data_IF_352904749562
#
_entry.id   IF_352904749562
#
_cell.length_a   1.000
_cell.length_b   1.000
_cell.length_c   1.000
_cell.angle_alpha   90.00
_cell.angle_beta   90.00
_cell.angle_gamma   90.00
#
_symmetry.space_group_name_H-M   'P 1'
#
loop_
_entity.id
_entity.type
_entity.pdbx_description
1 polymer ?
#
# COMPACT_ATOMS: atom_id res chain seq x y z
N UNK A 1 4.52 -17.08 39.06
CA UNK A 1 4.23 -18.10 37.83
C UNK A 1 2.48 -18.33 37.65
N UNK A 2 2.87 -19.09 36.34
CA UNK A 2 1.73 -19.41 35.73
C UNK A 2 0.38 -18.05 35.78
N UNK A 3 0.87 -17.57 34.16
CA UNK A 3 -0.11 -16.71 33.03
C UNK A 3 0.14 -17.27 31.21
N UNK A 4 0.60 -17.80 31.06
CA UNK A 4 1.35 -18.37 29.94
C UNK A 4 0.89 -19.60 28.74
N UNK A 5 -0.76 -19.41 28.64
CA UNK A 5 -0.98 -20.63 27.85
C UNK A 5 -2.57 -20.35 27.62
N UNK A 6 -3.33 -19.43 26.99
CA UNK A 6 -4.76 -19.06 26.59
C UNK A 6 -4.25 -18.87 25.42
N UNK A 7 -3.54 -18.48 24.84
CA UNK A 7 -3.46 -17.76 23.59
C UNK A 7 -2.92 -18.13 22.03
N UNK A 8 -3.10 -19.98 22.28
CA UNK A 8 -2.21 -20.80 21.06
C UNK A 8 -3.85 -21.12 20.49
N UNK A 9 -5.17 -21.45 21.47
CA UNK A 9 -6.36 -21.83 21.01
C UNK A 9 -7.39 -21.16 19.94
N UNK A 10 -7.32 -19.93 20.16
CA UNK A 10 -7.73 -19.04 19.07
C UNK A 10 -7.46 -18.47 18.39
N UNK A 11 -6.04 -18.90 17.82
CA UNK A 11 -5.30 -18.64 16.55
C UNK A 11 -5.58 -19.96 15.80
N UNK A 12 -5.92 -21.11 16.20
CA UNK A 12 -6.51 -22.51 15.44
C UNK A 12 -8.03 -22.12 15.58
N UNK A 13 -8.39 -21.90 15.86
CA UNK A 13 -10.04 -21.99 15.48
C UNK A 13 -10.35 -20.89 14.54
N UNK A 14 -9.75 -19.96 14.08
CA UNK A 14 -10.03 -18.82 13.35
C UNK A 14 -9.15 -19.35 11.70
N UNK A 15 -8.36 -20.40 11.79
CA UNK A 15 -7.81 -20.76 10.48
C UNK A 15 -9.39 -21.97 10.21
N UNK A 16 -9.97 -22.87 11.23
CA UNK A 16 -10.57 -23.79 10.85
C UNK A 16 -12.19 -22.83 10.35
N UNK A 17 -12.50 -21.63 10.71
CA UNK A 17 -13.28 -20.84 10.19
C UNK A 17 -13.14 -20.21 8.60
N UNK A 18 -11.81 -20.50 8.35
CA UNK A 18 -11.67 -19.96 7.13
C UNK A 18 -11.94 -21.10 5.63
N UNK A 19 -12.54 -21.98 6.15
CA UNK A 19 -12.62 -23.17 5.20
C UNK A 19 -14.34 -23.48 4.99
N UNK A 20 -15.29 -22.42 5.76
CA UNK A 20 -16.81 -22.63 5.70
C UNK A 20 -17.34 -21.53 4.76
N UNK A 21 -16.70 -20.54 4.90
CA UNK A 21 -17.71 -19.56 4.23
C UNK A 21 -17.12 -19.33 2.49
N UNK A 22 -17.92 -19.35 1.73
CA UNK A 22 -17.76 -19.39 0.56
C UNK A 22 -17.40 -17.81 -0.06
N UNK A 23 -16.29 -17.94 -0.12
CA UNK A 23 -15.02 -17.13 -0.07
C UNK A 23 -15.38 -15.93 -1.45
N UNK A 24 -15.87 -14.66 -1.04
CA UNK A 24 -15.57 -13.35 -1.29
C UNK A 24 -14.96 -12.35 -0.62
N UNK A 25 -13.34 -12.34 -1.25
CA UNK A 25 -12.53 -11.51 -0.39
C UNK A 25 -12.86 -10.69 0.18
N UNK A 26 -12.85 -10.24 1.38
CA UNK A 26 -13.60 -8.61 1.83
C UNK A 26 -12.33 -8.59 1.98
N UNK A 27 -12.11 -6.69 2.02
CA UNK A 27 -10.74 -6.09 3.01
C UNK A 27 -11.35 -4.97 3.39
N UNK A 28 -10.70 -4.50 4.28
CA UNK A 28 -11.26 -2.79 4.79
C UNK A 28 -10.87 -1.54 3.84
N UNK A 29 -9.21 -1.72 3.29
CA UNK A 29 -8.62 -0.63 2.50
C UNK A 29 -7.93 -1.40 1.49
N UNK A 30 -7.20 -0.34 0.42
CA UNK A 30 -6.36 -0.23 -0.44
C UNK A 30 -6.24 1.32 -0.41
N UNK A 31 -4.71 1.52 -0.42
CA UNK A 31 -4.26 2.77 -1.11
C UNK A 31 -3.50 2.60 -1.56
N UNK A 32 -4.12 3.15 -2.79
CA UNK A 32 -3.33 3.18 -4.31
C UNK A 32 -2.91 4.48 -4.67
N UNK A 33 -1.49 4.60 -4.87
CA UNK A 33 -0.52 5.51 -5.36
C UNK A 33 -0.83 5.32 -7.03
N UNK A 34 -1.70 6.36 -7.29
CA UNK A 34 -1.80 6.65 -9.26
C UNK A 34 -0.90 7.42 -9.71
N UNK A 35 -0.23 7.97 -8.84
CA UNK A 35 1.05 8.68 -9.96
C UNK A 35 1.82 8.80 -8.82
N UNK A 36 3.15 8.83 -8.97
CA UNK A 36 4.25 9.64 -9.12
C UNK A 36 4.68 11.20 -9.32
N UNK A 37 3.73 11.59 -10.17
CA UNK A 37 3.67 13.19 -10.95
C UNK A 37 3.06 14.20 -8.91
N UNK A 38 4.14 15.20 -9.00
CA UNK A 38 3.85 15.94 -7.53
C UNK A 38 4.10 17.44 -8.56
N UNK A 39 3.59 18.43 -7.92
CA UNK A 39 4.12 19.77 -7.75
C UNK A 39 4.97 20.18 -7.19
N UNK A 40 4.97 19.52 -6.23
CA UNK A 40 5.97 19.91 -4.84
C UNK A 40 7.17 18.93 -4.55
N UNK A 41 7.84 19.49 -3.81
CA UNK A 41 9.04 18.46 -3.91
C UNK A 41 9.60 18.72 -1.85
N UNK A 42 8.69 17.93 -1.12
CA UNK A 42 8.50 18.44 0.07
C UNK A 42 9.79 17.44 1.03
N UNK A 43 10.50 18.24 1.68
CA UNK A 43 11.45 17.78 2.16
C UNK A 43 11.37 16.40 3.20
N UNK A 44 10.36 16.14 3.89
CA UNK A 44 9.80 15.12 4.98
C UNK A 44 8.68 14.04 3.95
N UNK A 45 8.70 13.99 2.59
CA UNK A 45 7.94 12.96 1.85
C UNK A 45 8.79 11.83 1.86
N UNK A 46 7.94 11.03 2.25
CA UNK A 46 8.16 9.34 2.73
C UNK A 46 8.67 8.58 1.10
N UNK A 47 8.25 9.70 0.11
CA UNK A 47 7.94 9.05 -1.07
C UNK A 47 9.19 9.75 -2.02
N UNK A 48 10.23 9.66 -2.57
CA UNK A 48 11.19 10.37 -3.04
C UNK A 48 10.81 10.85 -4.67
N UNK A 49 10.21 9.51 -5.01
CA UNK A 49 9.61 9.79 -6.64
C UNK A 49 8.49 10.80 -6.44
N UNK A 50 8.04 11.17 -5.67
CA UNK A 50 6.65 12.27 -5.71
C UNK A 50 7.50 13.58 -5.46
N UNK A 51 7.41 13.79 -6.66
CA UNK A 51 8.33 15.39 -7.42
C UNK A 51 7.66 15.82 -8.59
N UNK A 52 7.81 17.01 -8.88
CA UNK A 52 7.88 17.74 -9.95
C UNK A 52 8.53 16.63 -11.45
N UNK A 53 7.78 16.66 -12.48
CA UNK A 53 8.45 16.00 -13.70
C UNK A 53 7.85 16.67 -14.95
N UNK A 54 9.49 16.74 -16.07
CA UNK A 54 9.16 17.90 -17.33
C UNK A 54 9.77 17.09 -17.81
N UNK A 55 8.86 17.59 -19.30
CA UNK A 55 9.08 17.06 -20.94
C UNK A 55 8.62 15.72 -21.06
N UNK A 56 9.55 14.64 -21.31
CA UNK A 56 9.07 13.54 -21.98
C UNK A 56 9.38 12.85 -20.77
N UNK A 57 9.75 13.06 -19.07
CA UNK A 57 9.47 12.13 -18.26
C UNK A 57 8.07 11.98 -17.64
N UNK A 58 8.23 13.53 -17.96
CA UNK A 58 6.65 13.70 -17.35
C UNK A 58 5.57 12.89 -18.04
N UNK A 59 5.48 13.09 -19.22
CA UNK A 59 4.82 11.92 -20.13
C UNK A 59 4.84 10.75 -20.09
N UNK A 60 6.25 10.24 -19.69
CA UNK A 60 6.30 8.67 -19.39
C UNK A 60 5.48 8.46 -17.82
N UNK A 61 5.47 9.23 -16.80
CA UNK A 61 4.94 9.27 -15.05
C UNK A 61 3.45 9.36 -15.81
N UNK A 62 2.68 9.96 -16.36
CA UNK A 62 1.52 10.50 -16.71
C UNK A 62 0.97 9.15 -17.53
N UNK A 63 1.97 8.19 -18.49
CA UNK A 63 1.45 7.79 -19.53
C UNK A 63 1.26 6.32 -18.70
N UNK A 64 2.58 5.90 -17.98
CA UNK A 64 2.25 4.51 -16.91
C UNK A 64 1.21 4.70 -16.18
N UNK A 65 0.81 5.58 -15.76
CA UNK A 65 -0.23 5.57 -14.51
C UNK A 65 -1.78 5.33 -15.56
N UNK A 66 -1.78 6.18 -16.60
CA UNK A 66 -2.40 5.58 -17.76
C UNK A 66 -2.99 4.84 -18.24
N UNK A 67 -2.14 4.30 -18.47
CA UNK A 67 -1.95 2.36 -19.26
C UNK A 67 -2.60 1.61 -18.01
N UNK A 68 -2.37 1.86 -17.18
CA UNK A 68 -2.20 0.42 -15.74
C UNK A 68 -3.65 0.31 -14.92
N UNK A 69 -3.97 2.12 -14.86
CA UNK A 69 -4.56 2.15 -13.86
C UNK A 69 -6.07 0.73 -14.01
N UNK A 70 -6.72 0.56 -15.17
CA UNK A 70 -7.94 -0.08 -15.33
C UNK A 70 -7.64 -1.48 -15.34
N UNK A 71 -6.60 -2.27 -15.54
CA UNK A 71 -6.00 -3.95 -15.19
C UNK A 71 -5.80 -3.70 -13.79
N UNK A 72 -4.96 -2.83 -12.89
CA UNK A 72 -5.33 -2.75 -11.62
C UNK A 72 -6.33 -2.87 -10.76
N UNK A 73 -7.37 -1.89 -11.02
CA UNK A 73 -8.50 -1.67 -10.87
C UNK A 73 -9.21 -3.15 -10.78
N UNK A 74 -9.48 -3.41 -12.09
CA UNK A 74 -9.50 -4.69 -12.26
C UNK A 74 -9.53 -5.76 -11.73
N UNK A 75 -8.04 -6.37 -10.96
CA UNK A 75 -7.45 -7.22 -10.08
C UNK A 75 -7.61 -6.94 -8.82
N UNK A 76 -8.27 -6.07 -8.21
CA UNK A 76 -8.44 -5.45 -6.90
C UNK A 76 -9.70 -6.90 -6.52
N UNK A 77 -9.90 -7.29 -5.37
CA UNK A 77 -11.09 -7.57 -4.58
C UNK A 77 -12.45 -8.37 -5.54
N UNK A 78 -13.27 -8.93 -5.69
CA UNK A 78 -14.85 -9.03 -5.81
C UNK A 78 -15.12 -8.11 -5.24
N UNK A 79 -14.95 -8.21 -3.80
CA UNK A 79 -16.21 -7.23 -2.82
C UNK A 79 -14.88 -6.66 -1.88
N UNK A 80 -15.31 -4.84 -1.94
CA UNK A 80 -14.62 -3.98 -0.97
C UNK A 80 -15.34 -3.78 0.06
N UNK A 81 -15.33 -5.00 0.90
CA UNK A 81 -15.91 -4.83 2.50
C UNK A 81 -15.38 -5.55 2.97
N UNK A 82 -15.61 -5.53 4.65
CA UNK A 82 -14.82 -6.03 5.77
C UNK A 82 -15.80 -6.38 6.97
N UNK A 83 -15.20 -7.32 7.74
CA UNK A 83 -15.57 -7.90 8.82
C UNK A 83 -15.37 -6.92 9.97
N UNK A 84 -16.41 -6.36 10.69
CA UNK A 84 -15.93 -5.10 11.83
C UNK A 84 -16.01 -5.64 13.43
N UNK A 85 -14.84 -6.34 13.60
CA UNK A 85 -14.61 -7.26 14.89
C UNK A 85 -15.61 -6.42 16.00
N UNK A 86 -15.44 -5.24 16.00
CA UNK A 86 -15.79 -3.87 16.91
C UNK A 86 -17.35 -4.01 17.07
N UNK A 87 -18.06 -4.04 16.12
CA UNK A 87 -19.48 -4.62 15.79
C UNK A 87 -20.07 -5.87 15.28
N UNK A 88 -19.58 -6.70 16.26
CA UNK A 88 -20.55 -8.13 16.53
C UNK A 88 -19.77 -8.98 14.88
N UNK A 89 -18.91 -8.75 14.72
CA UNK A 89 -18.46 -8.90 12.95
C UNK A 89 -19.51 -9.01 11.41
N UNK A 90 -20.30 -7.02 12.15
CA UNK A 90 -20.88 -7.13 10.81
C UNK A 90 -19.99 -6.65 9.39
N UNK A 91 -20.72 -7.58 8.19
CA UNK A 91 -19.92 -6.95 7.38
C UNK A 91 -20.27 -5.27 7.00
N UNK A 92 -19.02 -4.74 6.76
CA UNK A 92 -19.36 -2.92 6.15
C UNK A 92 -18.44 -2.65 4.93
N UNK A 93 -18.90 -1.58 3.77
CA UNK A 93 -18.37 -1.66 2.89
C UNK A 93 -16.85 -1.30 3.39
N UNK A 94 -15.78 -1.38 2.36
CA UNK A 94 -14.59 -0.92 2.59
C UNK A 94 -14.04 0.49 1.76
N UNK A 95 -12.98 0.64 1.78
CA UNK A 95 -12.50 2.33 1.28
C UNK A 95 -11.29 1.82 0.17
N UNK A 96 -11.12 2.78 -1.32
CA UNK A 96 -10.39 2.86 -1.54
C UNK A 96 -9.85 4.10 -2.10
N UNK A 97 -8.32 4.56 -1.06
CA UNK A 97 -8.19 5.54 -1.16
C UNK A 97 -7.11 6.13 -2.30
N UNK A 98 -7.09 6.94 -3.14
CA UNK A 98 -6.69 7.28 -4.32
C UNK A 98 -5.97 8.56 -3.67
N UNK A 99 -4.68 7.73 -3.80
CA UNK A 99 -3.94 9.05 -3.47
C UNK A 99 -2.51 9.10 -4.50
N UNK A 100 -1.22 9.35 -4.06
CA UNK A 100 -0.38 9.55 -4.77
C UNK A 100 0.73 11.25 -4.56
N UNK A 101 1.36 11.47 -5.72
CA UNK A 101 2.01 12.54 -5.51
C UNK A 101 1.24 13.55 -5.30
N UNK A 102 0.28 14.67 -6.45
CA UNK A 102 -0.88 15.33 -6.49
C UNK A 102 -1.51 14.96 -7.64
N UNK A 103 -2.92 14.04 -7.40
CA UNK A 103 -3.59 13.25 -8.08
C UNK A 103 -4.48 14.64 -8.94
N UNK A 104 -4.79 15.51 -8.38
CA UNK A 104 -5.54 16.81 -8.70
C UNK A 104 -4.88 17.62 -9.51
N UNK A 105 -3.56 17.40 -10.11
CA UNK A 105 -2.95 18.19 -11.38
C UNK A 105 -3.86 17.51 -12.73
N UNK A 106 -3.97 18.53 -13.87
CA UNK A 106 -4.46 18.30 -15.07
C UNK A 106 -4.26 16.97 -15.77
N UNK A 107 -2.74 16.80 -16.03
CA UNK A 107 -2.61 15.31 -16.67
C UNK A 107 -3.18 14.35 -16.12
N UNK A 108 -3.18 14.23 -14.40
CA UNK A 108 -3.67 12.74 -14.20
C UNK A 108 -4.95 12.97 -13.60
N UNK A 109 -5.53 14.01 -13.14
CA UNK A 109 -7.08 14.47 -13.22
C UNK A 109 -8.00 13.56 -14.16
N UNK A 110 -7.61 14.51 -15.19
CA UNK A 110 -8.49 13.97 -16.34
C UNK A 110 -8.16 12.82 -17.13
N UNK A 111 -7.11 12.33 -17.25
CA UNK A 111 -6.91 11.03 -17.50
C UNK A 111 -6.84 9.81 -17.01
N UNK A 112 -6.82 9.73 -15.55
CA UNK A 112 -6.22 8.56 -14.66
C UNK A 112 -7.24 8.94 -13.53
N UNK A 113 -7.43 9.66 -12.96
CA UNK A 113 -8.13 9.86 -11.47
C UNK A 113 -9.83 9.51 -11.81
N UNK A 114 -10.37 10.59 -12.58
CA UNK A 114 -11.79 10.24 -13.28
C UNK A 114 -12.49 9.42 -13.42
N UNK A 115 -11.54 8.86 -14.57
CA UNK A 115 -11.80 7.12 -15.00
C UNK A 115 -11.66 6.29 -14.16
N UNK A 116 -10.68 6.73 -13.22
CA UNK A 116 -10.50 5.29 -12.19
C UNK A 116 -11.65 5.26 -10.80
N UNK A 117 -12.06 6.38 -10.26
CA UNK A 117 -13.72 6.78 -9.51
C UNK A 117 -14.57 6.08 -9.97
N UNK A 118 -14.71 6.16 -11.62
CA UNK A 118 -15.70 5.53 -12.25
C UNK A 118 -15.81 4.13 -11.93
N UNK A 119 -14.83 3.83 -12.39
CA UNK A 119 -14.37 2.74 -12.86
C UNK A 119 -14.62 1.86 -11.17
N UNK A 120 -14.15 1.96 -10.30
CA UNK A 120 -14.03 1.65 -9.32
C UNK A 120 -15.78 1.66 -8.40
N UNK A 121 -16.06 2.64 -8.36
CA UNK A 121 -17.63 3.13 -8.20
C UNK A 121 -18.80 1.79 -8.87
N UNK A 122 -18.52 1.59 -10.18
CA UNK A 122 -19.15 0.86 -11.29
C UNK A 122 -18.96 -0.51 -10.92
N UNK A 123 -17.84 -0.98 -10.12
CA UNK A 123 -17.33 -2.25 -9.82
C UNK A 123 -18.27 -2.91 -8.57
N UNK A 124 -18.26 -2.12 -7.44
CA UNK A 124 -18.39 -2.13 -6.42
C UNK A 124 -20.09 -1.88 -6.07
N UNK A 125 -20.74 -0.85 -6.23
CA UNK A 125 -22.11 -0.12 -6.13
C UNK A 125 -23.02 -1.54 -6.20
N UNK A 126 -23.16 -2.30 -6.71
CA UNK A 126 -23.67 -3.76 -6.81
C UNK A 126 -23.61 -4.98 -5.97
N UNK A 127 -22.65 -4.60 -5.32
CA UNK A 127 -21.48 -5.71 -4.64
C UNK A 127 -20.99 -5.34 -2.96
N UNK A 128 -21.66 -4.57 -2.68
CA UNK A 128 -21.26 -4.35 -1.28
C UNK A 128 -21.11 -2.72 -0.99
N UNK A 129 -20.74 -2.04 -1.76
CA UNK A 129 -20.55 -0.92 -1.65
C UNK A 129 -18.82 -0.62 -1.78
N UNK A 130 -18.87 0.41 -1.28
CA UNK A 130 -17.19 1.18 -1.24
C UNK A 130 -17.09 2.17 -0.57
N UNK A 131 -16.36 3.01 -0.38
CA UNK A 131 -15.94 4.23 0.42
C UNK A 131 -14.81 4.65 -0.78
N UNK A 132 -14.84 5.83 -1.65
CA UNK A 132 -14.09 6.33 -2.75
C UNK A 132 -13.51 7.74 -1.70
N UNK A 133 -12.21 7.56 -1.39
CA UNK A 133 -11.54 8.60 -0.84
C UNK A 133 -10.66 8.88 -1.49
N UNK A 134 -10.48 10.34 -1.80
CA UNK A 134 -9.38 11.28 -2.57
C UNK A 134 -8.63 12.21 -1.52
N UNK A 135 -7.18 11.48 -1.72
CA UNK A 135 -6.17 12.48 -0.67
C UNK A 135 -5.35 13.02 -2.03
N UNK A 136 -5.18 14.59 -1.24
CA UNK A 136 -4.67 15.55 -1.87
C UNK A 136 -4.14 17.23 -0.96
N UNK A 137 -3.26 17.23 -1.70
CA UNK A 137 -2.50 18.81 -1.16
C UNK A 137 -3.72 19.69 -0.59
N UNK A 138 -4.38 19.63 -1.80
CA UNK A 138 -5.48 20.80 -1.40
C UNK A 138 -5.23 22.17 -2.31
N UNK A 139 -4.22 22.62 -2.32
CA UNK A 139 -3.69 23.67 -3.28
C UNK A 139 -4.62 24.22 -4.56
N UNK A 140 -4.33 23.12 -5.07
CA UNK A 140 -5.05 23.15 -6.69
C UNK A 140 -6.12 22.99 -6.17
N UNK A 141 -7.15 22.49 -5.21
CA UNK A 141 -8.39 22.11 -5.04
C UNK A 141 -9.58 23.23 -5.39
N UNK A 142 -10.00 23.44 -6.25
CA UNK A 142 -11.36 24.51 -6.63
C UNK A 142 -13.08 24.02 -6.38
N UNK A 143 -14.18 24.76 -6.61
CA UNK A 143 -14.77 24.15 -6.75
C UNK A 143 -15.69 23.40 -7.57
N UNK A 144 -15.26 24.04 -8.96
CA UNK A 144 -15.43 22.40 -10.22
C UNK A 144 -14.76 21.79 -9.89
N UNK A 145 -13.81 21.65 -9.62
CA UNK A 145 -12.78 19.98 -9.42
C UNK A 145 -13.66 18.78 -8.74
N UNK A 146 -13.86 20.19 -7.06
CA UNK A 146 -14.73 19.37 -6.04
C UNK A 146 -16.68 19.04 -6.39
N UNK A 147 -16.56 19.56 -7.25
CA UNK A 147 -18.00 19.31 -7.71
C UNK A 147 -18.38 18.03 -8.77
N UNK A 148 -16.84 17.96 -9.59
CA UNK A 148 -16.72 16.42 -10.60
C UNK A 148 -16.25 15.30 -9.56
N UNK A 149 -15.58 15.46 -8.30
CA UNK A 149 -14.89 14.59 -7.45
C UNK A 149 -17.01 14.43 -7.28
N UNK A 150 -17.35 14.78 -6.31
CA UNK A 150 -18.54 14.57 -5.77
C UNK A 150 -19.77 13.70 -6.26
N UNK A 151 -19.44 14.10 -7.52
CA UNK A 151 -20.51 13.90 -9.00
C UNK A 151 -20.00 12.32 -9.48
N UNK A 152 -18.97 11.86 -9.08
CA UNK A 152 -17.93 10.67 -9.16
C UNK A 152 -18.09 10.05 -7.65
N UNK A 153 -19.36 10.38 -6.89
CA UNK A 153 -19.15 9.58 -5.67
C UNK A 153 -18.36 8.93 -4.80
N UNK A 154 -16.99 10.54 -4.75
CA UNK A 154 -15.89 10.40 -3.50
C UNK A 154 -17.06 10.79 -2.66
N UNK A 155 -16.65 10.20 -1.24
CA UNK A 155 -17.17 9.84 0.29
C UNK A 155 -16.15 11.34 0.44
N UNK A 156 -15.29 11.04 0.65
CA UNK A 156 -14.07 11.80 1.83
C UNK A 156 -13.21 12.50 0.52
N UNK A 157 -12.99 13.92 1.35
CA UNK A 157 -11.86 14.45 0.70
C UNK A 157 -11.26 14.55 1.78
N UNK A 158 -9.77 14.19 1.49
CA UNK A 158 -8.56 14.13 2.95
C UNK A 158 -7.64 15.01 2.40
N UNK A 159 -7.73 15.97 3.26
CA UNK A 159 -6.27 17.38 2.67
C UNK A 159 -5.54 17.14 3.34
N UNK A 160 -3.94 16.79 2.97
CA UNK A 160 -2.76 16.10 2.99
C UNK A 160 -1.81 17.30 3.49
N UNK A 161 -1.06 17.33 4.75
CA UNK A 161 0.28 18.37 4.36
C UNK A 161 0.14 19.97 5.42
N UNK A 162 -0.54 19.43 6.04
CA UNK A 162 -1.55 21.01 6.73
C UNK A 162 -0.20 21.01 8.14
N UNK A 163 0.87 20.84 7.63
CA UNK A 163 1.52 21.14 8.95
C UNK A 163 3.01 22.00 8.61
N UNK A 164 4.12 21.74 9.07
CA UNK A 164 5.32 23.10 8.68
C UNK A 164 6.64 22.35 7.58
N UNK A 165 6.07 21.08 7.27
CA UNK A 165 7.27 20.77 6.23
C UNK A 165 6.81 20.30 4.82
N UNK A 166 5.09 20.90 4.33
CA UNK A 166 5.23 21.11 3.48
C UNK A 166 5.83 22.25 2.69
N UNK A 167 5.99 21.89 1.43
CA UNK A 167 6.49 23.00 0.56
C UNK A 167 5.40 24.09 0.14
N UNK A 168 5.72 25.48 0.55
CA UNK A 168 4.65 26.57 0.44
C UNK A 168 3.47 26.72 1.87
N UNK A 169 3.14 25.49 2.60
CA UNK A 169 3.09 25.65 3.88
C UNK A 169 3.87 25.72 5.32
N UNK A 170 4.97 26.21 5.46
CA UNK A 170 5.96 26.31 6.23
C UNK A 170 5.29 27.22 7.65
N UNK A 171 4.81 28.38 7.04
CA UNK A 171 4.54 29.47 7.54
C UNK A 171 2.55 28.87 8.28
N UNK A 172 2.70 29.20 9.55
CA UNK A 172 1.06 29.08 10.39
C UNK A 172 -0.26 29.49 9.38
N UNK A 173 0.25 30.92 8.98
CA UNK A 173 -0.73 31.52 8.40
C UNK A 173 -1.11 31.13 6.47
N UNK A 174 -0.54 30.12 6.19
CA UNK A 174 -0.67 29.60 4.80
C UNK A 174 -1.01 28.83 5.13
N UNK A 175 -1.12 27.82 6.27
CA UNK A 175 -1.84 26.84 5.79
C UNK A 175 -3.31 27.22 6.84
N UNK A 176 -3.88 28.04 7.82
CA UNK A 176 -4.78 28.61 7.96
C UNK A 176 -5.51 29.51 6.92
N UNK A 177 -5.25 29.79 5.98
CA UNK A 177 -5.36 30.37 4.61
C UNK A 177 -6.02 29.41 3.78
N UNK A 178 -5.10 28.15 3.48
CA UNK A 178 -5.76 27.02 2.95
C UNK A 178 -7.01 26.80 3.63
N UNK A 179 -6.64 26.34 5.07
CA UNK A 179 -8.02 25.41 5.54
C UNK A 179 -9.26 26.72 5.56
N UNK A 180 -8.82 27.63 5.52
CA UNK A 180 -10.12 29.02 5.72
C UNK A 180 -10.89 29.13 3.86
N UNK A 181 -9.91 28.68 3.04
CA UNK A 181 -10.22 28.62 1.53
C UNK A 181 -11.14 27.34 1.45
N UNK A 182 -10.91 25.94 2.25
CA UNK A 182 -11.58 24.93 1.44
C UNK A 182 -12.69 24.69 2.64
N UNK A 183 -12.38 24.90 3.79
CA UNK A 183 -13.83 24.66 4.70
C UNK A 183 -15.31 24.96 4.33
N UNK A 184 -15.41 26.46 3.86
CA UNK A 184 -16.38 27.17 3.45
C UNK A 184 -16.95 26.48 2.27
N UNK A 185 -15.95 25.94 1.42
CA UNK A 185 -16.13 25.36 -0.17
C UNK A 185 -16.99 23.56 0.11
N UNK A 186 -16.48 22.98 1.39
CA UNK A 186 -16.52 22.11 1.56
C UNK A 186 -17.99 21.76 2.05
N UNK A 187 -18.29 22.94 3.16
CA UNK A 187 -19.60 23.20 4.34
C UNK A 187 -20.98 23.53 2.48
N UNK A 188 -20.49 24.35 2.19
CA UNK A 188 -21.26 24.73 0.85
C UNK A 188 -21.81 23.83 -0.15
N UNK A 189 -21.06 22.47 0.17
CA UNK A 189 -21.36 21.42 -1.17
C UNK A 189 -22.09 20.28 -0.14
N UNK A 190 -22.72 20.68 0.96
CA UNK A 190 -22.87 19.34 1.96
C UNK A 190 -22.19 18.15 2.55
N UNK A 191 -20.64 18.98 2.49
CA UNK A 191 -19.57 17.81 3.28
C UNK A 191 -19.39 18.40 4.44
N UNK A 192 -19.21 17.46 5.89
CA UNK A 192 -19.23 17.62 6.92
C UNK A 192 -17.51 17.49 7.24
N UNK A 193 -17.03 18.06 8.68
CA UNK A 193 -15.92 17.65 8.89
C UNK A 193 -15.90 15.57 9.52
N UNK A 194 -15.03 15.02 8.86
CA UNK A 194 -14.47 13.76 9.10
C UNK A 194 -14.83 13.67 10.66
N UNK A 195 -15.72 12.89 11.59
CA UNK A 195 -15.63 12.79 13.25
C UNK A 195 -14.58 12.13 13.32
N UNK A 196 -13.44 12.91 14.28
CA UNK A 196 -12.93 11.75 15.05
C UNK A 196 -12.74 10.48 15.69
N UNK A 197 -13.09 9.43 14.81
CA UNK A 197 -13.10 8.27 14.75
C UNK A 197 -12.21 7.79 16.10
N UNK A 198 -12.49 7.00 17.22
CA UNK A 198 -11.98 6.54 18.13
C UNK A 198 -11.60 5.50 17.56
N UNK A 199 -11.62 4.89 16.53
CA UNK A 199 -11.33 3.25 15.95
C UNK A 199 -11.25 3.78 14.29
N UNK A 200 -10.54 2.59 13.98
CA UNK A 200 -10.77 2.30 12.85
C UNK A 200 -11.29 2.38 11.69
N UNK A 201 -12.32 2.21 11.99
CA UNK A 201 -14.09 1.80 11.23
C UNK A 201 -15.11 2.69 11.15
N UNK A 202 -14.73 4.01 11.03
CA UNK A 202 -16.07 4.93 11.26
C UNK A 202 -15.86 6.08 9.97
N UNK A 203 -15.88 5.86 9.01
CA UNK A 203 -16.21 6.95 8.13
C UNK A 203 -17.85 7.06 7.95
N UNK A 204 -18.51 6.85 8.92
CA UNK A 204 -19.65 7.52 9.09
C UNK A 204 -21.01 6.52 8.51
N UNK A 205 -22.34 7.16 8.22
CA UNK A 205 -22.95 7.13 7.37
C UNK A 205 -22.61 7.19 6.16
N UNK A 206 -23.14 5.83 5.21
CA UNK A 206 -23.25 5.85 3.47
C UNK A 206 -23.43 6.82 2.60
N UNK A 207 -24.56 7.45 3.42
CA UNK A 207 -25.12 9.10 3.08
C UNK A 207 -24.52 10.27 3.16
N UNK A 208 -23.35 10.49 3.97
CA UNK A 208 -22.82 11.31 4.18
C UNK A 208 -21.53 11.71 3.93
N UNK A 209 -21.53 12.88 3.35
CA UNK A 209 -19.80 13.22 2.44
C UNK A 209 -18.97 14.00 3.74
N UNK A 210 -17.57 13.65 4.07
CA UNK A 210 -16.64 14.26 4.61
C UNK A 210 -15.57 14.43 4.15
N UNK A 211 -14.70 15.77 4.61
CA UNK A 211 -13.79 16.22 4.41
C UNK A 211 -12.74 16.08 6.03
N UNK A 212 -11.76 16.07 5.45
CA UNK A 212 -10.49 15.83 6.98
C UNK A 212 -9.45 16.79 6.20
N UNK A 213 -8.64 17.32 7.29
CA UNK A 213 -7.32 17.97 7.58
C UNK A 213 -6.48 17.34 8.07
N UNK A 214 -5.22 17.39 7.73
CA UNK A 214 -4.06 16.36 8.30
C UNK A 214 -2.73 16.65 7.98
N UNK A 215 -1.92 16.29 8.73
CA UNK A 215 -0.26 16.75 8.26
C UNK A 215 0.45 16.00 9.62
N UNK A 216 1.80 16.10 9.49
CA UNK A 216 2.68 15.75 10.64
C UNK A 216 3.12 16.45 11.45
N UNK A 217 1.83 16.30 12.70
CA UNK A 217 1.29 17.27 13.52
C UNK A 217 1.33 16.30 14.80
N UNK A 218 1.49 16.40 16.10
CA UNK A 218 1.46 15.56 17.02
C UNK A 218 -0.13 15.55 17.07
N UNK A 219 -1.35 15.75 16.59
CA UNK A 219 -2.91 15.86 17.28
C UNK A 219 -3.49 14.69 15.91
N UNK A 220 -2.36 14.94 14.45
CA UNK A 220 -2.83 13.35 13.72
C UNK A 220 -1.99 12.48 14.01
N UNK A 221 -3.59 11.49 13.48
CA UNK A 221 -3.17 10.36 13.66
C UNK A 221 -1.83 9.56 13.02
N UNK A 222 -1.13 9.98 12.09
CA UNK A 222 0.04 9.62 11.52
C UNK A 222 1.46 10.73 12.58
N UNK A 223 0.82 11.44 13.40
CA UNK A 223 1.86 12.08 14.02
C UNK A 223 3.30 12.03 14.37
N UNK A 224 3.67 11.68 13.22
CA UNK A 224 5.17 11.48 13.19
C UNK A 224 5.54 11.27 11.55
N UNK A 225 7.24 11.48 11.25
CA UNK A 225 7.90 12.15 10.51
C UNK A 225 8.38 10.46 10.26
N UNK A 226 8.08 9.78 9.58
CA UNK A 226 8.63 8.42 9.58
C UNK A 226 10.20 8.07 8.78
N UNK A 227 10.78 7.58 9.01
CA UNK A 227 12.30 7.31 7.76
C UNK A 227 12.25 6.95 6.67
N UNK A 228 11.64 7.14 5.64
CA UNK A 228 11.45 6.89 4.67
C UNK A 228 11.86 8.06 3.41
N UNK A 229 12.39 8.11 2.18
CA UNK A 229 12.27 8.81 1.18
C UNK A 229 13.59 10.05 1.88
N UNK A 230 12.84 11.20 1.42
CA UNK A 230 13.37 12.35 1.60
C UNK A 230 13.79 12.67 3.34
N UNK A 231 12.57 12.14 4.04
CA UNK A 231 12.55 12.56 5.61
C UNK A 231 13.72 11.71 5.90
N UNK A 232 14.01 10.97 5.06
CA UNK A 232 15.17 9.64 5.99
C UNK A 232 16.49 10.44 5.35
N UNK A 233 16.30 10.62 4.26
CA UNK A 233 17.78 11.24 3.34
C UNK A 233 18.33 12.90 4.38
N UNK A 234 17.25 13.65 4.32
CA UNK A 234 17.27 15.20 4.92
C UNK A 234 17.34 14.63 6.58
N UNK A 235 17.27 13.60 7.71
CA UNK A 235 16.97 13.72 8.82
C UNK A 235 16.21 14.26 9.88
N UNK A 236 14.85 14.00 8.82
CA UNK A 236 13.76 14.84 9.57
C UNK A 236 13.00 13.86 10.21
N UNK A 237 13.21 12.70 9.85
CA UNK A 237 12.48 11.95 10.60
C UNK A 237 12.29 11.72 12.57
N UNK A 238 10.99 12.02 13.22
CA UNK A 238 10.76 11.78 14.05
C UNK A 238 9.97 10.93 15.02
N UNK A 239 9.45 9.92 13.81
CA UNK A 239 9.49 8.58 15.00
C UNK A 239 10.34 7.84 15.37
N UNK A 240 10.24 7.20 17.01
CA UNK A 240 11.30 6.40 17.17
C UNK A 240 10.69 4.83 17.52
N UNK A 241 11.85 4.40 17.91
CA UNK A 241 12.15 2.87 18.28
C UNK A 241 10.24 2.27 19.05
N UNK A 242 9.92 3.65 19.63
CA UNK A 242 8.59 3.00 20.11
C UNK A 242 7.06 3.76 19.47
N UNK A 243 7.55 3.94 18.39
CA UNK A 243 6.32 4.68 17.26
C UNK A 243 6.55 3.13 16.53
N UNK A 244 5.68 2.14 16.34
CA UNK A 244 5.55 1.31 15.50
C UNK A 244 4.52 1.18 14.61
N UNK A 245 5.19 1.68 12.86
CA UNK A 245 3.91 1.51 12.08
C UNK A 245 3.69 0.35 11.13
N UNK A 246 3.95 -1.08 11.69
CA UNK A 246 2.83 -1.75 11.39
C UNK A 246 1.68 -1.97 12.36
N UNK A 247 1.57 -1.10 13.01
CA UNK A 247 0.14 -1.06 14.02
C UNK A 247 -0.29 0.19 14.07
N UNK A 248 0.10 0.90 12.88
CA UNK A 248 -0.51 2.74 12.74
C UNK A 248 -1.61 2.54 11.60
N UNK A 249 -2.22 3.35 11.77
CA UNK A 249 -2.87 3.41 10.00
C UNK A 249 -2.26 3.29 9.34
N UNK A 250 -2.93 2.92 7.84
CA UNK A 250 -1.36 2.67 6.72
C UNK A 250 -0.81 1.75 6.66
N UNK A 251 -0.60 0.88 8.13
CA UNK A 251 0.90 -0.02 8.87
C UNK A 251 0.14 -1.37 7.96
N UNK A 252 0.93 -2.45 8.66
CA UNK A 252 0.86 -3.73 7.68
C UNK A 252 0.29 -4.58 8.87
N UNK A 253 -0.46 -4.07 9.92
CA UNK A 253 -1.56 -4.75 10.39
C UNK A 253 -2.83 -5.54 9.84
N UNK A 254 -2.79 -6.99 10.03
CA UNK A 254 -4.12 -7.62 9.60
C UNK A 254 -3.81 -7.21 8.14
N UNK A 255 -2.86 -6.98 7.64
CA UNK A 255 -3.19 -6.66 5.84
C UNK A 255 -3.21 -8.65 5.10
N UNK A 256 -2.72 -9.61 6.15
CA UNK A 256 -3.12 -10.89 5.48
C UNK A 256 -4.41 -11.54 6.07
N UNK A 257 -4.90 -10.40 7.21
CA UNK A 257 -6.41 -11.07 7.36
C UNK A 257 -7.20 -10.23 6.75
N UNK A 258 -7.17 -10.04 5.70
CA UNK A 258 -7.75 -9.00 5.05
C UNK A 258 -9.58 -9.29 4.94
N UNK A 259 -9.78 -9.93 5.81
CA UNK A 259 -11.18 -10.21 6.13
C UNK A 259 -12.02 -9.10 7.16
N UNK A 260 -11.02 -8.78 7.61
CA UNK A 260 -11.08 -7.97 8.83
C UNK A 260 -10.29 -6.43 9.52
N UNK A 261 -11.43 -5.87 10.10
CA UNK A 261 -11.03 -4.19 9.92
C UNK A 261 -9.22 -4.36 10.48
N UNK A 262 -8.82 -3.30 9.97
CA UNK A 262 -7.31 -3.04 10.07
C UNK A 262 -6.46 -3.33 8.84
N UNK A 263 -7.30 -4.27 7.91
CA UNK A 263 -6.51 -4.71 6.63
C UNK A 263 -6.37 -3.82 5.51
N UNK A 264 -5.46 -3.42 5.36
CA UNK A 264 -5.13 -2.29 4.11
C UNK A 264 -3.52 -3.11 3.46
N UNK A 265 -3.80 -2.79 2.13
CA UNK A 265 -2.41 -3.03 1.30
C UNK A 265 -2.37 -1.35 0.32
N UNK A 266 -0.68 -1.32 0.22
CA UNK A 266 -0.70 -0.16 -0.62
C UNK A 266 -0.03 -0.88 -1.93
N UNK A 267 -0.83 -0.02 -3.25
CA UNK A 267 -0.59 -0.14 -4.88
C UNK A 267 0.03 0.61 -5.44
N UNK A 268 1.09 0.41 -6.25
CA UNK A 268 1.44 1.54 -6.85
C UNK A 268 1.44 1.89 -8.52
N UNK A 269 1.27 2.83 -9.38
CA UNK A 269 1.17 2.96 -10.87
C UNK A 269 1.68 1.95 -11.61
N UNK A 270 2.49 1.43 -11.02
CA UNK A 270 2.89 0.08 -11.83
C UNK A 270 2.33 -1.20 -11.54
N UNK A 271 1.59 -0.98 -10.63
CA UNK A 271 1.47 -2.40 -10.39
C UNK A 271 1.35 -3.28 -9.27
N UNK A 272 2.60 -2.65 -8.48
CA UNK A 272 3.32 -2.99 -7.11
C UNK A 272 2.35 -3.04 -6.27
N UNK A 273 2.19 -4.25 -5.61
CA UNK A 273 1.74 -4.16 -4.15
C UNK A 273 2.30 -4.70 -2.86
N UNK A 274 2.17 -3.42 -2.03
CA UNK A 274 3.02 -3.36 -0.66
C UNK A 274 2.22 -3.68 0.94
N UNK A 275 2.72 -4.33 1.89
CA UNK A 275 1.67 -4.50 2.74
C UNK A 275 1.70 -3.63 3.71
N UNK A 276 2.33 -2.41 3.14
CA UNK A 276 2.06 -1.04 4.17
C UNK A 276 2.32 0.19 3.02
N UNK A 277 1.44 1.33 3.32
CA UNK A 277 2.23 2.47 2.42
C UNK A 277 3.45 3.03 2.63
N UNK A 278 4.39 3.09 3.92
CA UNK A 278 5.67 3.11 3.90
C UNK A 278 6.46 2.15 2.82
N UNK A 279 5.66 0.90 2.13
CA UNK A 279 6.47 -0.43 1.58
C UNK A 279 7.83 -0.62 2.24
N UNK A 280 7.88 -2.07 1.77
CA UNK A 280 8.46 -2.92 1.51
C UNK A 280 9.54 -2.94 0.88
N UNK A 281 11.14 -3.10 0.92
CA UNK A 281 12.28 -3.26 -0.07
C UNK A 281 11.34 -3.95 -1.56
N UNK A 282 11.07 -4.93 -0.94
CA UNK A 282 10.42 -5.99 -2.13
C UNK A 282 8.80 -5.96 -2.43
N UNK A 283 8.04 -5.34 -3.31
CA UNK A 283 6.58 -5.86 -3.68
C UNK A 283 6.33 -7.47 -3.53
N UNK A 284 5.33 -7.84 -2.52
CA UNK A 284 4.92 -8.77 -2.50
C UNK A 284 3.86 -9.39 -3.57
N UNK A 285 3.44 -8.56 -5.00
CA UNK A 285 3.00 -9.29 -6.06
C UNK A 285 3.10 -8.04 -7.00
N UNK A 286 2.00 -8.35 -8.00
CA UNK A 286 2.54 -7.21 -8.85
C UNK A 286 0.48 -7.62 -9.83
N UNK A 287 -0.67 -6.26 -9.63
CA UNK A 287 -1.63 -6.37 -10.15
C UNK A 287 -1.66 -6.03 -11.21
N UNK A 288 -0.78 -6.20 -12.05
CA UNK A 288 -0.72 -6.16 -13.79
C UNK A 288 -0.38 -7.81 -14.43
N UNK A 289 -0.07 -8.39 -13.46
CA UNK A 289 0.10 -9.81 -13.31
C UNK A 289 -1.36 -10.86 -13.22
N UNK A 290 -1.34 -11.02 -11.47
CA UNK A 290 -2.41 -11.36 -11.28
C UNK A 290 -3.32 -10.78 -9.75
N UNK A 291 -4.53 -11.27 -9.61
CA UNK A 291 -5.49 -10.67 -8.42
C UNK A 291 -4.95 -10.44 -7.34
N UNK A 292 -5.50 -9.69 -6.46
CA UNK A 292 -5.08 -9.58 -5.45
C UNK A 292 -5.21 -10.21 -3.96
N UNK A 293 -6.00 -11.35 -4.16
CA UNK A 293 -6.40 -12.43 -2.94
C UNK A 293 -5.26 -13.36 -3.62
N UNK A 294 -4.86 -13.87 -4.85
CA UNK A 294 -4.04 -14.85 -5.00
C UNK A 294 -2.67 -14.04 -4.71
N UNK A 295 -2.12 -12.93 -4.73
CA UNK A 295 -1.16 -12.20 -4.16
C UNK A 295 -1.18 -12.62 -2.21
N UNK A 296 -1.86 -12.29 -2.16
CA UNK A 296 -2.24 -12.50 -0.68
C UNK A 296 -2.38 -13.58 0.41
N UNK A 297 -3.06 -14.99 -0.50
CA UNK A 297 -3.10 -16.07 0.14
C UNK A 297 -2.05 -16.56 -0.23
N UNK A 298 -0.77 -16.65 -1.07
CA UNK A 298 0.39 -16.97 -1.20
C UNK A 298 1.07 -16.76 -0.27
N UNK A 299 0.83 -15.47 0.30
CA UNK A 299 1.90 -14.43 1.55
C UNK A 299 1.67 -15.62 3.12
N UNK A 300 0.04 -15.96 3.51
CA UNK A 300 -0.08 -17.01 4.46
C UNK A 300 0.47 -18.08 4.87
N UNK A 301 0.93 -17.73 6.17
CA UNK A 301 2.12 -18.95 6.20
C UNK A 301 3.62 -18.75 6.47
N UNK A 302 3.66 -17.18 5.10
CA UNK A 302 5.07 -16.86 5.50
C UNK A 302 5.27 -16.10 6.41
N UNK A 303 6.55 -16.54 7.44
CA UNK A 303 6.71 -15.96 8.67
C UNK A 303 7.12 -14.41 8.50
N UNK A 304 7.75 -13.86 7.41
CA UNK A 304 7.96 -12.34 6.99
C UNK A 304 6.96 -11.54 7.44
N UNK A 305 6.16 -12.25 6.86
CA UNK A 305 4.59 -11.10 5.96
C UNK A 305 3.63 -11.92 7.18
N UNK A 306 4.16 -13.12 8.07
CA UNK A 306 2.60 -12.89 9.31
C UNK A 306 3.57 -11.92 10.49
N UNK A 307 4.50 -12.07 10.70
CA UNK A 307 5.65 -11.01 11.29
C UNK A 307 4.90 -9.57 11.17
N UNK A 308 4.69 -8.70 10.32
CA UNK A 308 4.46 -7.88 9.73
C UNK A 308 2.86 -7.22 9.90
N UNK A 309 1.91 -9.00 9.19
CA UNK A 309 0.27 -8.36 9.42
C UNK A 309 0.39 -8.93 11.03
N UNK A 310 0.82 -9.90 12.11
CA UNK A 310 0.66 -9.41 13.61
C UNK A 310 1.24 -7.99 14.24
N UNK A 311 1.79 -7.02 13.18
CA UNK A 311 2.36 -5.76 14.23
C UNK A 311 3.70 -5.99 14.75
N UNK A 312 4.59 -7.40 14.64
CA UNK A 312 5.70 -7.96 14.83
C UNK A 312 6.71 -7.69 14.07
N UNK A 313 7.16 -6.49 13.21
CA UNK A 313 8.28 -6.91 12.24
C UNK A 313 9.59 -6.98 12.68
N UNK A 314 9.81 -6.83 14.10
CA UNK A 314 11.32 -7.31 14.56
C UNK A 314 11.46 -8.56 14.35
N UNK A 315 10.43 -9.96 14.00
CA UNK A 315 10.32 -10.95 14.33
C UNK A 315 10.29 -11.62 13.07
N UNK A 316 10.51 -10.61 12.18
CA UNK A 316 10.47 -11.02 10.11
C UNK A 316 11.32 -12.09 9.92
N UNK A 317 12.61 -11.98 10.85
CA UNK A 317 13.70 -12.63 10.23
C UNK A 317 14.37 -13.96 11.41
N UNK A 318 13.46 -14.03 12.31
CA UNK A 318 14.15 -15.02 12.86
C UNK A 318 13.93 -16.69 12.39
N UNK A 319 13.17 -16.60 11.16
CA UNK A 319 13.39 -17.88 10.46
C UNK A 319 15.05 -18.19 9.79
N UNK A 320 15.26 -17.09 9.47
CA UNK A 320 16.45 -16.60 8.81
C UNK A 320 17.55 -16.82 9.56
N UNK A 321 17.87 -16.72 10.65
CA UNK A 321 18.93 -16.52 11.38
C UNK A 321 18.79 -14.67 12.40
N UNK A 322 17.84 -14.13 12.02
CA UNK A 322 17.68 -12.99 12.28
C UNK A 322 17.46 -12.94 13.90
N UNK A 323 18.01 -13.03 14.82
CA UNK A 323 17.24 -12.52 16.19
C UNK A 323 16.84 -11.42 16.43
N UNK A 324 15.47 -11.67 16.88
CA UNK A 324 14.82 -9.90 17.69
C UNK A 324 15.98 -8.64 17.96
N UNK A 325 17.24 -9.39 18.45
CA UNK A 325 18.10 -8.49 18.81
C UNK A 325 18.71 -7.77 18.09
N UNK A 326 19.17 -8.99 17.02
CA UNK A 326 19.89 -8.04 15.15
C UNK A 326 19.24 -7.58 14.63
N UNK A 327 17.82 -7.73 14.97
CA UNK A 327 16.68 -6.67 14.10
C UNK A 327 17.10 -5.34 14.43
N UNK A 328 16.69 -5.73 16.08
CA UNK A 328 16.58 -3.94 16.72
C UNK A 328 18.07 -3.43 16.55
N UNK A 329 19.40 -4.01 16.39
CA UNK A 329 20.64 -3.38 16.18
C UNK A 329 20.53 -2.86 14.62
N UNK A 330 19.86 -3.45 13.75
CA UNK A 330 20.01 -2.91 12.17
C UNK A 330 19.15 -1.82 12.43
N UNK A 331 17.81 -1.81 13.23
CA UNK A 331 17.07 -0.37 13.54
C UNK A 331 17.74 1.03 13.31
N UNK A 332 19.66 0.62 13.77
CA UNK A 332 19.84 2.10 13.98
C UNK A 332 20.42 2.53 12.64
N UNK A 333 20.38 3.73 12.54
CA UNK A 333 21.35 4.23 11.28
C UNK A 333 22.20 5.97 12.44
N UNK A 334 23.32 5.89 12.06
CA UNK A 334 23.91 7.22 12.17
C UNK A 334 23.64 8.91 11.75
N UNK A 335 23.32 9.36 12.67
CA UNK A 335 23.06 10.66 11.68
C UNK A 335 24.21 11.76 11.52
N UNK A 336 23.89 12.84 11.08
CA UNK A 336 24.85 13.98 11.05
C UNK A 336 25.05 14.81 12.81
N UNK A 337 26.54 15.07 12.93
CA UNK A 337 26.50 15.24 14.55
C UNK A 337 26.89 14.09 15.21
N UNK A 338 26.73 12.74 14.84
CA UNK A 338 27.08 11.29 15.78
C UNK A 338 26.16 10.97 16.21
N UNK A 339 24.70 11.75 16.60
CA UNK A 339 23.24 11.12 17.10
C UNK A 339 23.35 9.86 16.49
N UNK A 340 22.55 8.84 17.06
CA UNK A 340 22.03 7.59 16.58
C UNK A 340 20.62 7.96 16.32
N UNK A 341 19.61 7.34 15.43
CA UNK A 341 18.46 7.59 14.96
C UNK A 341 17.90 5.71 14.84
N UNK A 342 17.07 5.78 15.99
CA UNK A 342 16.65 4.17 15.60
C UNK A 342 14.81 4.18 15.31
N UNK A 343 14.58 3.01 14.38
CA UNK A 343 13.11 2.73 14.13
C UNK A 343 13.09 1.50 13.50
N UNK A 344 11.98 0.79 13.96
CA UNK A 344 11.71 -0.67 13.63
C UNK A 344 11.51 -0.58 11.50
N UNK A 345 11.21 0.41 11.11
CA UNK A 345 11.01 0.11 9.37
C UNK A 345 12.67 0.30 8.90
N UNK A 346 12.95 0.67 9.53
CA UNK A 346 15.09 0.96 9.14
C UNK A 346 15.17 -0.69 9.40
N UNK A 347 15.53 -1.18 10.22
CA UNK A 347 15.50 -2.89 10.63
C UNK A 347 14.78 -3.61 9.11
N UNK A 348 13.57 -3.51 9.22
CA UNK A 348 12.61 -3.80 7.95
C UNK A 348 13.17 -3.43 6.49
N UNK A 349 13.62 -2.51 6.37
CA UNK A 349 14.91 -2.44 5.48
C UNK A 349 15.92 -3.25 5.24
N UNK A 350 16.80 -3.29 6.41
CA UNK A 350 18.18 -3.68 6.53
C UNK A 350 17.85 -4.88 6.01
N UNK A 351 16.77 -6.35 6.19
CA UNK A 351 16.03 -7.29 6.47
C UNK A 351 16.26 -7.73 5.18
N UNK A 352 15.31 -7.03 4.35
CA UNK A 352 14.92 -7.36 3.07
C UNK A 352 15.92 -6.96 2.07
N UNK A 353 16.99 -6.20 2.51
CA UNK A 353 18.08 -6.25 1.49
C UNK A 353 19.07 -7.13 1.79
N UNK A 354 19.16 -7.35 3.04
CA UNK A 354 20.37 -8.40 3.41
C UNK A 354 19.94 -9.71 3.65
N UNK A 355 18.62 -10.08 3.43
CA UNK A 355 18.18 -11.68 3.07
C UNK A 355 17.42 -11.98 2.13
N UNK A 356 16.16 -11.11 2.10
CA UNK A 356 15.33 -11.56 1.13
C UNK A 356 15.79 -11.00 -0.03
N UNK A 357 16.59 -9.99 -0.56
CA UNK A 357 17.47 -9.36 -2.00
C UNK A 357 18.76 -10.84 -1.83
N UNK A 358 19.24 -10.85 -1.02
CA UNK A 358 20.20 -11.55 -1.39
C UNK A 358 20.19 -13.02 -1.56
N UNK A 359 18.83 -13.72 -1.63
CA UNK A 359 18.33 -14.97 -1.63
C UNK A 359 18.01 -15.24 -3.01
N UNK A 360 17.41 -13.79 -3.64
CA UNK A 360 17.05 -14.11 -4.65
C UNK A 360 18.18 -13.64 -5.93
N UNK A 361 19.38 -12.94 -5.81
CA UNK A 361 20.08 -12.96 -6.48
C UNK A 361 20.99 -14.31 -6.30
N UNK A 362 21.02 -14.85 -5.20
CA UNK A 362 22.16 -16.25 -5.11
C UNK A 362 21.32 -17.35 -6.31
N UNK A 363 19.76 -17.47 -5.87
CA UNK A 363 19.07 -18.11 -7.01
C UNK A 363 18.87 -18.08 -8.49
N UNK A 364 19.44 -16.53 -8.53
CA UNK A 364 19.58 -16.23 -10.12
C UNK A 364 20.75 -16.44 -10.99
N UNK A 365 21.73 -16.61 -10.02
CA UNK A 365 23.20 -16.72 -10.44
C UNK A 365 23.63 -18.35 -10.55
N UNK A 366 22.71 -19.22 -9.35
CA UNK A 366 22.58 -20.52 -9.76
C UNK A 366 22.13 -21.14 -11.07
N UNK A 367 20.77 -20.65 -11.50
CA UNK A 367 20.51 -20.72 -12.45
C UNK A 367 20.88 -20.49 -13.61
N UNK A 368 21.72 -19.44 -13.62
CA UNK A 368 22.90 -18.80 -14.81
C UNK A 368 23.75 -19.90 -14.96
N UNK A 369 24.44 -20.88 -13.91
CA UNK A 369 25.32 -21.54 -14.21
C UNK A 369 24.90 -23.25 -14.57
N UNK A 370 23.42 -23.32 -14.67
CA UNK A 370 22.98 -24.89 -14.58
C UNK A 370 23.66 -24.89 -16.27
N UNK A 371 24.59 -26.12 -16.01
CA UNK A 371 25.47 -26.48 -17.69
C UNK A 371 24.13 -26.80 -18.14
N UNK A 372 24.67 -26.16 -19.76
CA UNK A 372 23.87 -26.40 -21.22
C UNK A 372 24.23 -28.19 -21.38
N UNK A 373 23.36 -28.86 -21.32
CA UNK A 373 23.12 -29.75 -21.98
C UNK A 373 23.39 -30.05 -23.28
N UNK A 374 24.64 -29.86 -23.74
CA UNK A 374 25.25 -30.26 -25.26
C UNK A 374 24.84 -31.83 -25.33
N UNK A 375 23.90 -31.74 -26.79
CA UNK A 375 23.22 -32.69 -27.59
C UNK A 375 24.61 -33.53 -27.51
N UNK A 376 24.96 -34.29 -27.20
CA UNK A 376 26.29 -35.40 -27.95
C UNK A 376 25.44 -36.10 -29.34
N UNK A 377 26.18 -35.77 -30.36
CA UNK A 377 26.14 -36.47 -31.45
C UNK A 377 25.59 -37.83 -31.85
N UNK A 378 24.41 -38.06 -32.02
CA UNK A 378 23.78 -39.18 -32.30
C UNK A 378 24.41 -39.41 -33.97
N UNK A 379 24.97 -40.38 -33.83
CA UNK A 379 26.06 -40.92 -35.44
C UNK A 379 24.25 -41.90 -35.95
N UNK A 380 24.15 -41.85 -37.10
CA UNK A 380 23.23 -42.49 -37.88
C UNK A 380 23.71 -43.92 -37.59
N UNK A 381 22.51 -44.50 -37.57
CA UNK A 381 22.23 -46.13 -37.59
C UNK A 381 22.04 -46.46 -39.08
N UNK A 382 22.69 -47.57 -39.74
CA UNK A 382 22.44 -47.86 -41.04
C UNK A 382 21.35 -48.51 -41.44
N UNK A 383 20.98 -48.41 -42.46
CA UNK A 383 19.53 -48.65 -43.07
C UNK A 383 19.59 -49.69 -43.20
N UNK A 384 18.27 -50.51 -42.62
CA UNK A 384 18.22 -51.86 -43.00
C UNK A 384 17.33 -52.13 -44.55
N UNK A 385 17.88 -52.89 -45.15
CA UNK A 385 17.45 -52.80 -46.78
C UNK A 385 15.98 -53.96 -46.49
N UNK A 386 14.97 -53.78 -46.98
CA UNK A 386 13.82 -54.58 -46.99
C UNK A 386 13.50 -55.49 -48.21
N UNK A 387 14.18 -56.47 -48.55
CA UNK A 387 14.04 -57.50 -49.21
C UNK A 387 12.76 -57.45 -49.69
N UNK A 388 12.32 -57.37 -51.17
CA UNK A 388 10.81 -57.93 -51.44
C UNK A 388 11.00 -58.99 -52.03
N UNK A 389 10.56 -59.59 -51.25
CA UNK A 389 10.31 -61.32 -52.28
C UNK A 389 8.47 -61.03 -52.61
N UNK A 390 8.51 -61.85 -53.91
CA UNK A 390 7.07 -62.28 -54.86
C UNK A 390 6.68 -63.62 -54.31
N UNK A 391 5.59 -63.68 -54.53
CA UNK A 391 4.60 -65.12 -55.37
C UNK A 391 3.18 -64.62 -54.15
N UNK A 392 2.06 -64.55 -55.01
CA UNK A 392 1.08 -65.00 -56.36
C UNK A 392 0.11 -64.50 -55.96
#
# INVERSE_FOLDING_TARGET
MLRCAQHDSSLIATQRTRWLIGASALMESIYYVMTFLCHRQCPHCYEDRFRPYYGDELERVVSESRSNFQRIIGNFPERMTYLDIEDELREKPGRVILAGGEILLDPVRESVLYPALEQVYEKYRDNGGVHLVVQTTGDVLNEAILRNLLDLHVHVVSVSGLDAFHAGLEKQSAREALKGKLTPMFLAHGMEPLPAAPNRTGYGDEQHRYFSFFGATPDSWIGKIWPRGRAQINELSTATLADNFCNAWSGGLNFLQYRHSGSEVSVEPNGNVYPCCMKTQLAIGNLLEERLETILDRLVGNPVYEAISMGHPERMGVSYGWSVDKFLEESKIALSGGRVYQNLCIGCDAFHREVLMGQRTQLVSISAQAPTCTTEDRSPTPAFERNQGARD
#
